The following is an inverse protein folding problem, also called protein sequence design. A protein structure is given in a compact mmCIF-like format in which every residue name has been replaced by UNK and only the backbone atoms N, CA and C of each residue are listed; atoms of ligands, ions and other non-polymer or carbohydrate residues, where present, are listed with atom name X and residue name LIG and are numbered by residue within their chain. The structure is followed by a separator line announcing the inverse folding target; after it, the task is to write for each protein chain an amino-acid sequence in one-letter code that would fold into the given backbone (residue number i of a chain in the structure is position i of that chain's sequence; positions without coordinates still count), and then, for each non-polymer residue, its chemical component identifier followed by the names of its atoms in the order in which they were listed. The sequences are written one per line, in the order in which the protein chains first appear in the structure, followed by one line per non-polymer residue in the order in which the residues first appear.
data_IF_277624330379
#
_entry.id   IF_277624330379
#
_cell.length_a   1.000
_cell.length_b   1.000
_cell.length_c   1.000
_cell.angle_alpha   90.00
_cell.angle_beta   90.00
_cell.angle_gamma   90.00
#
_symmetry.space_group_name_H-M   'P 1'
#
loop_
_entity.id
_entity.type
_entity.pdbx_description
1 polymer ?
#
# COMPACT_ATOMS: atom_id res chain seq x y z
N UNK A 1 -10.95 14.65 29.90
CA UNK A 1 -11.31 13.39 29.16
C UNK A 1 -10.49 12.47 29.14
N UNK A 2 -11.12 11.18 29.08
CA UNK A 2 -10.25 9.98 29.70
C UNK A 2 -9.34 9.44 28.68
N UNK A 3 -8.47 9.10 29.10
CA UNK A 3 -7.26 8.21 28.17
C UNK A 3 -7.80 6.43 27.67
N UNK A 4 -9.05 6.18 28.46
CA UNK A 4 -9.55 5.10 28.56
C UNK A 4 -10.86 5.06 26.98
N UNK A 5 -11.36 6.42 26.94
CA UNK A 5 -12.54 6.87 25.66
C UNK A 5 -12.04 6.58 24.27
N UNK A 6 -10.32 7.23 24.20
CA UNK A 6 -9.57 7.12 23.01
C UNK A 6 -8.77 5.56 22.66
N UNK A 7 -8.69 4.91 23.62
CA UNK A 7 -8.00 3.53 23.77
C UNK A 7 -9.86 2.53 23.18
N UNK A 8 -10.76 3.06 23.45
CA UNK A 8 -12.01 1.90 22.78
C UNK A 8 -12.11 2.62 21.27
N UNK A 9 -11.56 3.82 21.08
CA UNK A 9 -12.37 4.24 19.45
C UNK A 9 -11.42 3.86 18.85
N UNK A 10 -10.05 3.19 19.38
CA UNK A 10 -9.25 2.57 18.47
C UNK A 10 -9.12 1.35 18.23
N UNK A 11 -9.15 0.50 19.39
CA UNK A 11 -9.70 -0.58 19.20
C UNK A 11 -10.79 -0.81 18.65
N UNK A 12 -11.60 0.07 18.90
CA UNK A 12 -12.76 -0.43 17.62
C UNK A 12 -12.70 -0.50 16.47
N UNK A 13 -12.11 0.90 15.67
CA UNK A 13 -11.18 0.80 14.60
C UNK A 13 -10.58 -0.06 14.32
N UNK A 14 -9.49 -0.69 15.11
CA UNK A 14 -8.53 -1.78 14.60
C UNK A 14 -9.40 -3.05 14.43
N UNK A 15 -10.15 -3.21 14.99
CA UNK A 15 -11.62 -4.52 14.72
C UNK A 15 -12.02 -4.61 13.91
N UNK A 16 -12.61 -3.30 13.63
CA UNK A 16 -13.12 -3.17 12.26
C UNK A 16 -12.51 -2.81 11.10
N UNK A 17 -11.13 -2.86 10.86
CA UNK A 17 -10.66 -2.38 10.03
C UNK A 17 -9.26 -3.45 9.63
N UNK A 18 -9.12 -4.55 10.86
CA UNK A 18 -8.33 -5.30 10.59
C UNK A 18 -8.90 -6.60 10.31
N UNK A 19 -9.29 -6.81 9.33
CA UNK A 19 -10.11 -8.39 9.14
C UNK A 19 -9.01 -9.21 10.04
N UNK A 20 -9.54 -9.94 10.59
CA UNK A 20 -9.37 -11.14 11.72
C UNK A 20 -8.19 -12.06 11.72
N UNK A 21 -7.18 -11.37 10.73
CA UNK A 21 -5.79 -12.02 10.40
C UNK A 21 -4.76 -11.58 10.67
N UNK A 22 -5.07 -9.61 11.56
CA UNK A 22 -3.90 -9.72 11.29
C UNK A 22 -3.40 -8.54 13.13
N UNK A 23 -2.60 -9.33 13.70
CA UNK A 23 -2.15 -8.81 14.81
C UNK A 23 -1.20 -8.26 14.73
N UNK A 24 -0.51 -8.18 13.17
CA UNK A 24 0.64 -6.87 12.78
C UNK A 24 0.16 -5.75 12.73
N UNK A 25 -1.11 -5.71 11.51
CA UNK A 25 -1.40 -4.28 11.03
C UNK A 25 -2.23 -3.98 12.24
N UNK A 26 -2.74 -4.74 13.17
CA UNK A 26 -2.94 -3.40 14.22
C UNK A 26 -2.05 -2.99 15.17
N UNK A 27 -1.21 -4.18 15.20
CA UNK A 27 -0.23 -3.56 16.11
C UNK A 27 0.56 -2.34 15.67
N UNK A 28 0.57 -1.92 13.83
CA UNK A 28 1.66 -1.15 13.51
C UNK A 28 0.67 -0.06 13.47
N UNK A 29 -0.71 0.07 13.16
CA UNK A 29 -1.51 1.34 13.63
C UNK A 29 -1.56 1.74 14.90
N UNK A 30 -1.37 1.22 15.96
CA UNK A 30 -1.70 1.28 17.29
C UNK A 30 -0.24 2.02 17.83
N UNK A 31 1.20 1.68 17.02
CA UNK A 31 1.67 2.43 17.27
C UNK A 31 1.84 2.99 16.60
N UNK A 32 1.49 4.12 15.26
CA UNK A 32 1.27 4.56 14.58
C UNK A 32 0.63 5.88 15.42
N UNK A 33 -0.10 5.54 16.18
CA UNK A 33 -1.73 5.95 16.70
C UNK A 33 -0.78 6.92 18.17
N UNK A 34 0.14 6.00 19.13
CA UNK A 34 0.33 6.24 20.33
C UNK A 34 1.19 7.42 19.78
N UNK A 35 2.16 7.18 18.39
CA UNK A 35 3.37 8.52 18.29
C UNK A 35 2.65 9.58 18.26
N UNK A 36 1.11 9.59 17.60
CA UNK A 36 0.54 11.09 17.36
C UNK A 36 -0.26 11.36 18.18
N UNK A 37 -0.55 10.99 19.25
CA UNK A 37 -1.45 11.60 20.40
C UNK A 37 -1.23 13.04 20.95
N UNK A 38 -0.93 13.27 20.19
CA UNK A 38 0.05 14.66 20.84
C UNK A 38 -0.85 15.69 19.74
N UNK A 39 -1.34 15.08 19.21
CA UNK A 39 -2.21 16.00 17.83
C UNK A 39 -4.05 15.69 17.76
N UNK A 40 -4.77 16.83 18.39
CA UNK A 40 -6.03 16.37 18.17
C UNK A 40 -6.48 15.52 17.54
N UNK A 41 -6.65 14.50 16.99
CA UNK A 41 -7.80 13.44 16.46
C UNK A 41 -8.19 12.85 17.13
N UNK A 42 -9.93 12.93 17.21
CA UNK A 42 -10.56 12.76 18.08
C UNK A 42 -11.65 12.03 17.87
N UNK A 43 -11.72 11.81 16.26
CA UNK A 43 -12.66 10.73 15.57
C UNK A 43 -12.58 9.57 14.72
N UNK A 44 -13.10 8.85 14.73
CA UNK A 44 -12.31 7.58 13.95
C UNK A 44 -12.35 8.02 11.96
N UNK A 45 -13.04 8.99 11.17
CA UNK A 45 -12.96 9.32 10.15
C UNK A 45 -11.65 10.59 10.04
N UNK A 46 -11.13 11.08 11.24
CA UNK A 46 -10.05 11.50 11.14
C UNK A 46 -8.80 10.66 11.20
N UNK A 47 -8.81 10.09 11.93
CA UNK A 47 -7.46 8.64 12.42
C UNK A 47 -7.40 7.94 11.11
N UNK A 48 -8.52 7.76 10.16
CA UNK A 48 -8.42 6.92 8.99
C UNK A 48 -7.67 8.08 8.00
N UNK A 49 -8.28 9.39 8.30
CA UNK A 49 -7.44 10.33 6.82
C UNK A 49 -6.01 10.46 7.47
N UNK A 50 -5.62 9.89 8.96
CA UNK A 50 -3.97 10.85 8.95
C UNK A 50 -3.30 9.39 8.72
N UNK A 51 -3.72 8.19 9.04
CA UNK A 51 -3.08 6.76 8.64
C UNK A 51 -3.00 6.88 7.19
N UNK A 52 -4.16 6.88 6.53
CA UNK A 52 -4.30 7.13 4.62
C UNK A 52 -3.06 8.27 4.24
N UNK A 53 -2.98 9.23 4.52
CA UNK A 53 -2.33 10.14 4.34
C UNK A 53 -1.18 9.68 4.62
N UNK A 54 -0.20 9.55 5.83
CA UNK A 54 0.80 9.16 6.33
C UNK A 54 1.67 8.38 5.67
N UNK A 55 0.56 6.62 5.08
CA UNK A 55 0.65 5.95 4.46
C UNK A 55 1.45 6.55 2.86
N UNK A 56 0.42 7.07 2.39
CA UNK A 56 0.58 7.85 1.07
C UNK A 56 1.97 8.30 0.73
N UNK A 57 2.20 9.44 1.60
CA UNK A 57 3.22 9.96 2.18
C UNK A 57 4.54 9.31 2.16
N UNK A 58 4.99 8.29 2.84
CA UNK A 58 5.91 6.88 3.33
C UNK A 58 5.81 6.33 2.33
N UNK A 59 4.48 5.41 1.36
CA UNK A 59 5.40 5.03 0.55
C UNK A 59 5.18 6.09 -1.28
N UNK A 60 4.72 6.82 -1.08
CA UNK A 60 5.06 7.71 -1.95
C UNK A 60 6.88 7.80 -1.89
N UNK A 61 7.69 8.22 -0.89
CA UNK A 61 8.83 8.38 -0.75
C UNK A 61 9.66 6.93 -1.10
N UNK A 62 9.02 6.09 -0.31
CA UNK A 62 10.02 5.01 -0.95
C UNK A 62 10.09 4.18 -2.28
N UNK A 63 8.89 4.18 -2.84
CA UNK A 63 8.95 4.05 -4.75
C UNK A 63 9.64 5.26 -5.07
N UNK A 64 9.68 6.57 -4.93
CA UNK A 64 10.90 7.52 -5.64
C UNK A 64 12.27 7.00 -5.44
N UNK A 65 12.66 6.64 -4.07
CA UNK A 65 13.99 5.96 -3.71
C UNK A 65 14.31 5.03 -4.17
N UNK A 66 13.14 3.84 -4.17
CA UNK A 66 13.78 2.64 -4.74
C UNK A 66 13.73 2.31 -6.89
N UNK A 67 12.85 3.61 -7.15
CA UNK A 67 12.61 3.31 -8.44
C UNK A 67 13.90 4.16 -9.29
N UNK A 68 14.32 5.25 -8.71
CA UNK A 68 15.30 6.37 -8.82
C UNK A 68 15.17 6.47 -10.07
N UNK A 69 16.48 6.19 -11.09
CA UNK A 69 16.64 6.85 -12.40
C UNK A 69 16.09 5.43 -13.06
N UNK A 70 15.68 4.16 -12.50
CA UNK A 70 15.00 2.90 -13.42
C UNK A 70 13.95 3.40 -14.47
N UNK A 71 13.82 2.73 -15.53
CA UNK A 71 13.00 2.90 -16.36
C UNK A 71 12.10 1.82 -17.36
N UNK A 72 11.11 1.55 -17.48
CA UNK A 72 10.55 0.67 -18.07
C UNK A 72 10.64 -0.96 -17.34
N UNK A 73 10.70 -1.84 -17.55
CA UNK A 73 10.15 -3.07 -16.53
C UNK A 73 11.14 -3.05 -15.68
N UNK A 74 12.62 -2.62 -15.52
CA UNK A 74 13.22 -1.79 -14.11
C UNK A 74 12.45 -1.37 -13.34
N UNK A 75 11.65 -0.09 -13.79
CA UNK A 75 10.89 0.92 -12.65
C UNK A 75 9.91 0.12 -12.15
N UNK A 76 9.39 -1.22 -12.86
CA UNK A 76 8.01 -1.72 -12.30
C UNK A 76 8.62 -3.28 -11.38
N UNK A 77 9.97 -3.52 -11.51
CA UNK A 77 10.45 -4.45 -10.78
C UNK A 77 10.59 -3.31 -9.15
N UNK A 78 11.19 -2.63 -9.58
CA UNK A 78 11.80 -2.09 -8.39
C UNK A 78 10.42 -1.43 -7.71
N UNK A 79 9.13 -0.49 -8.27
CA UNK A 79 8.40 -0.58 -7.02
C UNK A 79 7.17 -1.96 -6.79
N UNK A 80 7.44 -2.90 -7.88
CA UNK A 80 7.01 -3.72 -6.70
C UNK A 80 7.82 -4.51 -5.50
N UNK A 81 8.93 -4.34 -5.50
CA UNK A 81 9.55 -4.89 -4.71
C UNK A 81 9.36 -3.80 -3.63
N UNK A 82 9.35 -2.09 -3.70
CA UNK A 82 9.03 -1.84 -2.41
C UNK A 82 7.77 -1.23 -2.07
N UNK A 83 6.84 -1.33 -2.75
CA UNK A 83 5.81 -1.72 -2.09
C UNK A 83 5.22 -3.25 -1.21
N UNK A 84 5.84 -4.34 -1.81
CA UNK A 84 6.50 -5.54 -0.94
C UNK A 84 6.80 -5.20 0.28
N UNK A 85 7.85 -4.62 0.26
CA UNK A 85 9.01 -4.08 1.37
C UNK A 85 8.51 -3.26 2.35
N UNK A 86 7.82 -2.53 1.82
CA UNK A 86 6.37 -1.60 2.76
C UNK A 86 5.69 -2.32 3.62
N UNK A 87 5.23 -3.05 3.00
CA UNK A 87 3.70 -3.99 3.58
C UNK A 87 4.59 -4.46 4.41
N UNK A 88 5.91 -5.13 4.38
CA UNK A 88 5.73 -5.83 5.54
C UNK A 88 6.39 -5.33 6.93
N UNK A 89 7.26 -3.75 6.22
CA UNK A 89 8.34 -3.30 7.23
C UNK A 89 7.23 -2.24 8.45
N UNK A 90 5.95 -1.57 7.24
CA UNK A 90 4.41 -0.79 8.06
C UNK A 90 3.08 -1.40 7.46
N UNK A 91 2.91 -2.89 8.42
CA UNK A 91 1.56 -3.62 7.11
C UNK A 91 0.35 -2.48 7.42
N UNK A 92 0.51 -1.68 9.02
CA UNK A 92 -0.52 -0.59 9.34
C UNK A 92 -0.69 0.24 7.80
N UNK A 93 0.19 1.11 7.77
CA UNK A 93 0.14 1.84 6.99
C UNK A 93 -0.44 1.49 5.56
N UNK A 94 0.62 0.36 5.65
CA UNK A 94 0.39 -0.26 4.02
C UNK A 94 -1.10 -0.66 3.55
N UNK A 95 -1.98 -1.17 4.69
CA UNK A 95 -3.60 -1.49 5.06
C UNK A 95 -4.24 -0.18 4.65
N UNK A 96 -3.94 0.64 5.19
CA UNK A 96 -4.39 2.46 4.77
C UNK A 96 -4.51 2.83 3.63
N UNK A 97 -3.40 2.67 2.91
CA UNK A 97 -3.20 3.26 1.27
C UNK A 97 -4.20 2.51 0.29
N UNK A 98 -4.86 1.48 0.81
CA UNK A 98 -5.89 0.51 0.05
C UNK A 98 -7.00 1.29 -0.02
N UNK A 99 -7.45 2.27 0.84
CA UNK A 99 -9.00 2.90 0.83
C UNK A 99 -8.84 4.09 -0.12
N UNK A 100 -10.27 4.34 -0.65
CA UNK A 100 -9.90 5.57 -2.08
C UNK A 100 -10.22 6.72 -0.73
N UNK A 101 -9.45 7.79 -1.53
CA UNK A 101 -9.55 9.06 -1.28
C UNK A 101 -10.94 9.75 -1.39
N UNK A 102 -11.71 10.18 0.04
CA UNK A 102 -12.53 10.89 0.43
C UNK A 102 -12.64 12.10 -0.27
N UNK A 103 -13.84 12.36 -0.78
CA UNK A 103 -14.28 13.81 -1.35
C UNK A 103 -14.24 15.24 -0.57
N UNK A 104 -14.20 14.49 1.05
CA UNK A 104 -14.07 15.74 1.88
C UNK A 104 -12.79 16.14 2.36
N UNK A 105 -11.69 15.04 2.14
CA UNK A 105 -10.33 15.88 2.29
C UNK A 105 -9.47 15.99 1.05
N UNK A 106 -9.41 17.37 0.88
CA UNK A 106 -8.22 18.00 0.05
C UNK A 106 -6.71 17.61 0.22
N UNK A 107 -6.41 17.47 1.91
CA UNK A 107 -5.62 16.52 1.23
C UNK A 107 -5.05 14.79 1.26
N UNK A 108 -6.16 14.13 1.41
CA UNK A 108 -6.06 13.09 1.08
C UNK A 108 -6.17 12.29 -0.58
N UNK A 109 -7.00 13.48 -0.83
CA UNK A 109 -6.87 13.40 -2.60
C UNK A 109 -5.19 13.63 -2.85
N UNK A 110 -4.86 14.99 -2.47
CA UNK A 110 -3.49 15.73 -2.84
C UNK A 110 -2.68 14.31 -2.55
N UNK A 111 -2.04 13.55 -1.76
CA UNK A 111 -1.35 12.22 -1.31
C UNK A 111 -1.71 11.25 -2.37
N UNK A 112 -3.19 11.27 -2.09
CA UNK A 112 -3.45 9.85 -3.17
C UNK A 112 -3.06 10.16 -4.51
N UNK A 113 -2.98 11.41 -5.38
CA UNK A 113 -2.75 11.81 -6.27
C UNK A 113 -1.23 11.71 -6.85
N UNK A 114 -0.53 12.28 -5.93
CA UNK A 114 1.40 12.27 -6.01
C UNK A 114 1.34 11.34 -6.06
N UNK A 115 1.27 10.21 -5.08
CA UNK A 115 1.60 8.76 -5.03
C UNK A 115 1.37 7.93 -6.35
N UNK A 116 0.10 8.32 -7.02
CA UNK A 116 -0.53 7.74 -8.43
C UNK A 116 0.43 8.22 -9.38
N UNK A 117 1.02 9.59 -9.49
CA UNK A 117 1.79 10.33 -10.65
C UNK A 117 3.25 9.26 -10.55
N UNK A 118 3.78 9.04 -9.34
CA UNK A 118 4.95 8.47 -9.21
C UNK A 118 4.79 7.09 -9.57
N UNK A 119 3.78 6.44 -9.48
CA UNK A 119 3.51 4.92 -9.88
C UNK A 119 3.10 4.69 -11.17
N UNK A 120 2.42 5.65 -11.51
CA UNK A 120 1.73 5.46 -13.48
C UNK A 120 3.25 5.96 -13.76
N UNK A 121 4.26 6.97 -13.87
CA UNK A 121 5.26 7.07 -14.52
C UNK A 121 6.31 5.54 -14.91
N UNK A 122 6.08 4.65 -14.06
CA UNK A 122 7.28 3.73 -13.85
C UNK A 122 5.73 2.91 -15.31
N UNK A 123 4.82 2.68 -15.21
CA UNK A 123 4.02 2.18 -16.20
C UNK A 123 4.79 2.90 -17.83
N UNK A 124 4.45 3.94 -17.51
CA UNK A 124 4.28 4.88 -18.39
C UNK A 124 5.69 4.85 -19.76
N UNK A 125 6.84 4.83 -18.29
CA UNK A 125 7.68 4.37 -18.92
C UNK A 125 8.35 2.89 -20.05
N UNK A 126 7.18 2.15 -19.39
CA UNK A 126 7.61 0.64 -19.79
C UNK A 126 6.16 1.07 -21.46
N UNK A 127 6.23 1.77 -22.10
CA UNK A 127 5.52 2.32 -23.37
C UNK A 127 3.82 1.88 -22.77
N UNK A 128 3.09 2.24 -21.91
CA UNK A 128 1.97 2.18 -21.97
C UNK A 128 1.20 3.26 -21.62
N UNK A 129 0.10 3.34 -22.72
CA UNK A 129 -0.78 4.21 -22.31
C UNK A 129 -1.62 5.03 -20.92
N UNK A 130 -2.07 6.20 -20.84
CA UNK A 130 -2.50 6.26 -19.66
C UNK A 130 -3.53 5.71 -19.03
N UNK A 131 -4.62 5.12 -19.80
CA UNK A 131 -5.70 3.90 -19.19
C UNK A 131 -4.82 2.76 -19.08
N UNK A 132 -4.30 1.98 -19.75
CA UNK A 132 -2.98 0.47 -19.54
C UNK A 132 -2.54 0.60 -18.35
N UNK A 133 -1.63 2.26 -18.43
CA UNK A 133 -1.20 2.19 -17.39
C UNK A 133 -1.92 2.09 -15.66
N UNK A 134 -3.33 2.81 -15.86
CA UNK A 134 -3.97 2.86 -14.63
C UNK A 134 -4.76 1.35 -14.65
N UNK A 135 -4.97 0.43 -15.87
CA UNK A 135 -5.28 -0.66 -15.28
C UNK A 135 -3.89 -1.98 -14.98
N UNK A 136 -2.95 -1.47 -15.24
CA UNK A 136 -1.73 -1.99 -14.94
C UNK A 136 -1.35 -2.19 -13.70
N UNK A 137 -1.44 -0.52 -12.99
CA UNK A 137 -1.20 -0.28 -11.87
C UNK A 137 -2.27 -0.81 -11.06
N UNK A 138 -4.01 -0.82 -11.07
CA UNK A 138 -4.69 -1.50 -10.31
C UNK A 138 -4.48 -2.84 -10.29
N UNK A 139 -3.64 -3.83 -11.20
CA UNK A 139 -3.51 -5.19 -11.02
C UNK A 139 -2.57 -5.18 -10.51
N UNK A 140 -1.33 -4.69 -10.44
CA UNK A 140 -0.13 -4.60 -9.63
C UNK A 140 -0.29 -4.90 -7.90
N UNK A 141 -1.41 -3.92 -8.02
CA UNK A 141 -1.81 -3.26 -6.58
C UNK A 141 -2.18 -4.50 -5.90
N UNK A 142 -3.28 -5.00 -6.47
CA UNK A 142 -3.78 -6.13 -6.26
C UNK A 142 -3.21 -7.42 -5.97
N UNK A 143 -2.55 -7.69 -7.50
CA UNK A 143 -1.34 -8.39 -6.82
C UNK A 143 -0.06 -8.75 -5.68
N UNK A 144 0.24 -7.26 -5.31
CA UNK A 144 1.19 -7.33 -4.37
C UNK A 144 0.53 -7.62 -2.90
N UNK A 145 -0.82 -7.00 -2.78
CA UNK A 145 -1.88 -7.17 -1.52
C UNK A 145 -2.18 -8.43 -1.74
N UNK A 146 -2.29 -9.05 -2.07
CA UNK A 146 -2.79 -10.69 -2.19
C UNK A 146 -1.85 -11.55 -1.90
N UNK A 147 -0.42 -11.59 -2.83
CA UNK A 147 0.55 -12.19 -2.17
C UNK A 147 1.24 -12.03 -0.99
N UNK A 148 1.48 -10.61 -0.68
CA UNK A 148 1.52 -9.92 0.96
C UNK A 148 1.08 -11.08 1.92
N UNK A 149 -0.74 -10.62 1.95
CA UNK A 149 -1.38 -11.02 2.55
C UNK A 149 -1.47 -12.99 2.90
N UNK A 150 -0.95 -13.75 1.79
CA UNK A 150 -0.84 -14.98 1.88
C UNK A 150 0.52 -15.15 2.74
N UNK A 151 1.63 -14.49 2.48
CA UNK A 151 2.87 -14.48 3.02
C UNK A 151 3.07 -14.02 4.34
N UNK A 152 1.92 -13.30 5.18
CA UNK A 152 1.91 -12.69 6.25
C UNK A 152 1.17 -14.12 7.04
N UNK A 153 0.13 -14.29 6.23
CA UNK A 153 -0.41 -15.41 7.28
C UNK A 153 0.00 -16.85 7.25
N UNK A 154 1.08 -17.24 6.45
CA UNK A 154 1.47 -18.15 6.22
C UNK A 154 0.57 -19.16 5.89
N UNK A 155 -0.03 -19.01 4.71
CA UNK A 155 -1.27 -19.40 4.45
C UNK A 155 -0.94 -20.40 3.08
N UNK A 156 0.07 -21.04 2.42
CA UNK A 156 0.93 -21.75 1.71
C UNK A 156 1.55 -22.48 2.49
N UNK A 157 0.90 -24.27 1.76
CA UNK A 157 1.07 -25.81 2.81
C UNK A 157 2.72 -26.16 2.83
N UNK A 158 3.33 -24.99 1.95
CA UNK A 158 4.70 -25.76 2.28
C UNK A 158 5.94 -25.14 2.60
N UNK A 159 6.99 -25.45 2.92
CA UNK A 159 8.36 -24.58 2.79
C UNK A 159 8.61 -23.84 1.75
N UNK A 160 7.75 -22.75 1.32
CA UNK A 160 8.27 -21.56 0.44
C UNK A 160 9.12 -20.25 0.26
N UNK A 161 10.04 -20.64 -0.92
CA UNK A 161 10.49 -19.75 -0.83
C UNK A 161 9.57 -18.26 -1.73
N UNK A 162 8.98 -17.26 -0.94
CA UNK A 162 8.59 -16.48 -1.32
C UNK A 162 9.26 -15.05 -1.72
N UNK A 163 10.52 -15.30 -1.47
CA UNK A 163 11.53 -14.10 -2.61
C UNK A 163 11.58 -14.42 -3.80
N UNK A 164 11.67 -15.97 -4.15
CA UNK A 164 11.98 -16.52 -5.42
C UNK A 164 10.54 -16.78 -5.96
N UNK A 165 9.38 -16.77 -5.21
CA UNK A 165 7.61 -16.58 -5.77
C UNK A 165 7.62 -15.36 -6.48
N UNK A 166 7.76 -14.74 -5.44
CA UNK A 166 7.24 -12.84 -5.66
C UNK A 166 8.05 -12.68 -6.62
N UNK A 167 9.36 -12.67 -6.99
CA UNK A 167 10.17 -11.90 -8.29
C UNK A 167 9.57 -12.66 -9.16
N UNK A 168 9.29 -14.25 -9.47
CA UNK A 168 8.38 -14.72 -10.36
C UNK A 168 7.21 -14.56 -10.66
N UNK A 169 6.47 -14.00 -9.59
CA UNK A 169 5.35 -13.31 -10.13
C UNK A 169 4.73 -11.90 -10.53
N UNK A 170 6.09 -11.71 -10.24
CA UNK A 170 5.94 -10.04 -10.68
C UNK A 170 6.73 -10.07 -12.63
N UNK A 171 7.58 -11.08 -12.63
CA UNK A 171 7.75 -11.14 -14.22
C UNK A 171 6.96 -11.43 -15.25
N UNK A 172 6.03 -12.80 -14.42
CA UNK A 172 5.05 -13.47 -14.85
C UNK A 172 4.04 -11.56 -15.30
N UNK A 173 3.99 -10.80 -14.21
CA UNK A 173 3.21 -9.73 -14.65
C UNK A 173 3.60 -8.98 -15.47
N UNK A 174 4.67 -8.67 -15.50
CA UNK A 174 5.48 -7.14 -17.00
C UNK A 174 4.99 -8.22 -18.00
N UNK A 175 5.13 -9.63 -18.63
CA UNK A 175 5.38 -10.05 -19.12
C UNK A 175 4.05 -10.20 -19.89
N UNK A 176 2.72 -9.83 -18.87
CA UNK A 176 1.21 -9.73 -19.08
C UNK A 176 1.26 -8.72 -19.41
N UNK A 177 1.80 -7.84 -20.01
CA UNK A 177 1.15 -6.15 -20.00
C UNK A 177 1.66 -6.29 -21.93
N UNK A 178 2.17 -7.16 -22.30
CA UNK A 178 1.62 -7.37 -23.62
C UNK A 178 0.40 -7.31 -24.41
N UNK A 179 -0.52 -8.00 -23.40
CA UNK A 179 -2.07 -8.05 -23.41
C UNK A 179 -2.63 -6.80 -23.23
N UNK A 180 -2.08 -5.82 -21.84
CA UNK A 180 -2.68 -4.77 -22.24
C UNK A 180 -2.29 -3.66 -23.82
N UNK A 181 -0.81 -3.78 -24.04
CA UNK A 181 -0.74 -3.35 -25.71
C UNK A 181 -1.41 -3.45 -26.65
N UNK A 182 -2.19 -4.85 -26.70
CA UNK A 182 -2.84 -4.97 -27.57
C UNK A 182 -4.52 -4.89 -27.29
N UNK A 183 -4.78 -4.12 -26.67
CA UNK A 183 -6.68 -4.20 -25.79
C UNK A 183 -6.50 -2.45 -26.33
#
# INVERSE_FOLDING_TARGET
MSIKQKSFSIEELLSSEASRWDRRIAADLASELESQLAEKVDTIPEIRRFLAVKGYRQLRARLQFEIGDATGDDAIRAMARAMRAFAHERPGLSAATFRNATTDSPEWRREHQLLGAVALSAFESAELNREQAINALLMLRTLVRGFVLHEMAASFLDTVDYDRLYAMTVEVFIRGLDALRSA
#
